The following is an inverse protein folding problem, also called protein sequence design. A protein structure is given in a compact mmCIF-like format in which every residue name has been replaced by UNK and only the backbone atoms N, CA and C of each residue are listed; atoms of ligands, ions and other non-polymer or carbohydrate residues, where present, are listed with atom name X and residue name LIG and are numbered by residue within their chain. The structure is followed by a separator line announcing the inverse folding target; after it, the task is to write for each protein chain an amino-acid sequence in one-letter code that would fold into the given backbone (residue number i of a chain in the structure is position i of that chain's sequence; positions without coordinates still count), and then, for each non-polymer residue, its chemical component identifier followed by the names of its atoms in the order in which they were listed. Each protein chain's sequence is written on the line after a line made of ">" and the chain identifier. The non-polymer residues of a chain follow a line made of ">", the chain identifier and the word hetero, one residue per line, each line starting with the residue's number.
data_IF_910365873628
#
_entry.id   IF_910365873628
#
_cell.length_a   1.000
_cell.length_b   1.000
_cell.length_c   1.000
_cell.angle_alpha   90.00
_cell.angle_beta   90.00
_cell.angle_gamma   90.00
#
_symmetry.space_group_name_H-M   'P 1'
#
loop_
_entity.id
_entity.type
_entity.pdbx_description
1 polymer ?
#
# COMPACT_ATOMS: atom_id res chain seq x y z
N UNK A 1 -24.31 9.08 5.46
CA UNK A 1 -24.15 8.17 4.42
C UNK A 1 -22.48 7.37 4.35
N UNK A 2 -23.19 6.03 4.66
CA UNK A 2 -21.74 5.21 5.33
C UNK A 2 -21.00 5.29 4.04
N UNK A 3 -20.76 5.86 4.03
CA UNK A 3 -19.20 5.72 3.12
C UNK A 3 -18.14 5.03 3.58
N UNK A 4 -18.31 3.17 2.97
CA UNK A 4 -17.44 2.40 3.20
C UNK A 4 -16.18 2.76 2.69
N UNK A 5 -14.96 3.22 2.98
CA UNK A 5 -13.78 3.28 2.65
C UNK A 5 -12.84 2.55 2.07
N UNK A 6 -13.51 2.19 0.89
CA UNK A 6 -13.19 1.10 0.03
C UNK A 6 -11.71 1.34 -0.60
N UNK A 7 -10.43 0.53 0.04
CA UNK A 7 -9.48 0.14 -0.83
C UNK A 7 -8.99 -0.38 -1.80
N UNK A 8 -8.89 0.30 -2.79
CA UNK A 8 -8.40 -0.12 -3.54
C UNK A 8 -7.16 0.30 -4.35
N UNK A 9 -6.54 -0.52 -5.89
CA UNK A 9 -5.28 -0.43 -6.02
C UNK A 9 -5.22 0.99 -6.50
N UNK A 10 -6.05 2.17 -6.51
CA UNK A 10 -5.29 3.74 -6.70
C UNK A 10 -5.08 4.10 -5.27
N UNK A 11 -5.93 3.99 -4.49
CA UNK A 11 -6.00 4.54 -3.06
C UNK A 11 -4.82 4.03 -2.13
N UNK A 12 -4.30 2.71 -2.46
CA UNK A 12 -3.03 2.16 -2.24
C UNK A 12 -1.78 2.71 -2.67
N UNK A 13 -1.99 2.91 -3.88
CA UNK A 13 -1.03 3.83 -4.74
C UNK A 13 -0.88 5.25 -4.31
N UNK A 14 -1.31 5.61 -3.88
CA UNK A 14 -2.02 7.25 -3.69
C UNK A 14 -1.53 7.27 -2.14
N UNK A 15 -1.73 6.60 -1.40
CA UNK A 15 -1.01 6.44 -0.03
C UNK A 15 0.37 6.39 0.03
N UNK A 16 1.05 5.51 -0.89
CA UNK A 16 2.48 5.13 -1.34
C UNK A 16 3.11 6.06 -2.02
N UNK A 17 2.63 6.79 -2.39
CA UNK A 17 3.15 7.65 -3.39
C UNK A 17 3.27 8.72 -2.27
N UNK A 18 2.41 9.43 -1.05
CA UNK A 18 2.35 10.65 -0.30
C UNK A 18 2.91 9.92 0.32
N UNK A 19 3.57 8.63 0.75
CA UNK A 19 4.82 8.18 1.71
C UNK A 19 6.44 8.13 0.98
N UNK A 20 6.50 8.65 -0.13
CA UNK A 20 7.43 9.14 -0.95
C UNK A 20 7.63 7.67 -1.72
N UNK A 21 7.13 6.41 -1.33
CA UNK A 21 7.46 5.53 -2.63
C UNK A 21 7.64 5.87 -4.04
N UNK A 22 8.42 5.22 -4.68
CA UNK A 22 8.83 5.66 -6.27
C UNK A 22 7.75 4.60 -6.93
N UNK A 23 6.49 4.82 -6.82
CA UNK A 23 5.37 4.34 -7.40
C UNK A 23 4.80 4.98 -7.87
N UNK A 24 3.95 4.95 -9.09
CA UNK A 24 3.08 5.46 -10.07
C UNK A 24 1.70 4.53 -9.96
N UNK A 25 0.74 5.68 -10.71
CA UNK A 25 -0.16 5.24 -10.92
C UNK A 25 -0.61 4.09 -11.99
N UNK A 26 0.36 4.47 -13.35
CA UNK A 26 0.34 3.78 -14.23
C UNK A 26 0.76 1.85 -14.14
N UNK A 27 1.59 1.60 -12.95
CA UNK A 27 2.22 0.45 -12.89
C UNK A 27 1.32 -0.35 -11.81
N UNK A 28 1.19 -1.47 -12.57
CA UNK A 28 0.31 -2.55 -12.17
C UNK A 28 0.72 -3.23 -10.43
N UNK A 29 -0.23 -3.45 -9.64
CA UNK A 29 0.20 -4.09 -8.47
C UNK A 29 1.38 -4.74 -8.13
N UNK A 30 1.96 -5.60 -9.05
CA UNK A 30 2.61 -6.67 -8.72
C UNK A 30 4.16 -5.93 -8.83
N UNK A 31 4.32 -4.34 -9.97
CA UNK A 31 5.29 -3.49 -9.94
C UNK A 31 5.03 -2.73 -8.72
N UNK A 32 4.50 -2.40 -8.61
CA UNK A 32 4.16 -1.34 -7.21
C UNK A 32 5.06 -2.17 -6.04
N UNK A 33 4.68 -3.85 -6.04
CA UNK A 33 5.01 -4.55 -4.79
C UNK A 33 6.34 -3.98 -5.26
N UNK A 34 6.75 -4.59 -6.44
CA UNK A 34 8.31 -4.68 -6.33
C UNK A 34 9.27 -3.91 -6.03
N UNK A 35 8.64 -2.33 -6.65
CA UNK A 35 9.10 -1.13 -6.74
C UNK A 35 9.39 -0.75 -5.10
N UNK A 36 8.25 -1.04 -3.87
CA UNK A 36 8.42 -0.80 -2.79
C UNK A 36 9.02 -1.63 -1.89
N UNK A 37 9.38 -2.99 -2.20
CA UNK A 37 10.32 -3.81 -1.76
C UNK A 37 12.10 -3.58 -1.62
N UNK A 38 11.93 -3.16 -2.96
CA UNK A 38 13.16 -2.29 -3.45
C UNK A 38 14.02 -1.37 -2.70
N UNK A 39 12.30 -0.56 -2.83
CA UNK A 39 12.66 1.02 -2.26
C UNK A 39 12.36 0.97 -0.68
N UNK A 40 12.31 0.05 0.13
CA UNK A 40 12.23 -0.69 1.71
C UNK A 40 13.87 -1.30 1.71
N UNK A 41 14.04 -1.69 0.96
CA UNK A 41 15.50 -2.47 0.89
C UNK A 41 16.42 -1.19 0.73
N UNK A 42 16.16 -0.02 0.30
CA UNK A 42 17.22 0.80 0.18
C UNK A 42 17.38 1.87 1.12
N UNK A 43 16.28 1.97 1.85
CA UNK A 43 15.65 2.90 2.41
C UNK A 43 14.94 2.41 3.76
N UNK A 44 15.03 0.84 4.52
CA UNK A 44 14.82 0.63 5.47
C UNK A 44 14.18 1.10 6.83
N UNK A 45 14.22 2.19 7.05
CA UNK A 45 13.66 3.46 8.06
C UNK A 45 12.80 3.57 7.13
N UNK A 46 12.22 3.63 6.08
CA UNK A 46 10.55 3.38 5.43
C UNK A 46 9.67 2.14 5.71
N UNK A 47 10.39 1.05 5.84
CA UNK A 47 9.15 -0.05 6.74
C UNK A 47 8.40 0.11 7.51
N UNK A 48 8.81 0.61 8.81
CA UNK A 48 7.56 1.03 9.79
C UNK A 48 6.25 1.95 9.26
N UNK A 49 6.75 2.76 8.49
CA UNK A 49 5.31 3.63 7.85
C UNK A 49 4.76 2.86 6.74
N UNK A 50 5.43 1.94 6.06
CA UNK A 50 4.83 1.07 5.26
C UNK A 50 4.11 -0.07 5.75
N UNK A 51 4.67 -0.49 6.90
CA UNK A 51 4.05 -1.15 7.54
C UNK A 51 2.68 -0.74 8.78
N UNK A 52 3.03 0.21 9.06
CA UNK A 52 2.01 1.28 9.38
C UNK A 52 0.45 1.65 9.08
N UNK A 53 0.90 2.08 7.67
CA UNK A 53 -0.17 2.29 6.34
C UNK A 53 -0.88 0.94 6.12
N UNK A 54 0.25 -0.08 6.13
CA UNK A 54 -0.93 -1.34 5.98
C UNK A 54 -2.03 -1.95 6.71
N UNK A 55 -1.36 -1.76 8.38
CA UNK A 55 -2.16 -2.08 9.43
C UNK A 55 -3.33 -0.72 9.07
N UNK A 56 -3.39 0.53 9.25
CA UNK A 56 -4.36 1.82 8.90
C UNK A 56 -4.96 1.03 7.83
N UNK A 57 -4.78 0.53 6.52
CA UNK A 57 -5.91 -0.09 5.70
C UNK A 57 -6.42 -0.88 6.07
N UNK A 58 -5.85 -2.15 6.81
CA UNK A 58 -6.86 -2.99 7.54
C UNK A 58 -7.68 -3.08 8.49
N UNK A 59 -7.72 -1.66 8.85
CA UNK A 59 -8.78 -1.50 10.18
C UNK A 59 -10.09 -1.88 9.99
N UNK A 60 -10.80 -2.42 10.84
CA UNK A 60 -12.33 -3.01 10.55
C UNK A 60 -13.29 -1.97 9.88
N UNK A 61 -13.65 -0.81 9.51
CA UNK A 61 -13.89 0.06 8.63
C UNK A 61 -13.50 0.16 7.34
N UNK A 62 -12.68 0.13 7.17
CA UNK A 62 -12.17 -0.12 5.89
C UNK A 62 -12.07 -1.63 4.81
N UNK A 63 -12.54 -1.26 3.27
CA UNK A 63 -12.93 -2.43 3.00
C UNK A 63 -12.16 -2.86 1.89
N UNK A 64 -11.16 -3.67 2.13
CA UNK A 64 -9.50 -3.81 1.35
C UNK A 64 -9.77 -4.74 -0.07
N UNK A 65 -9.36 -4.46 -1.10
CA UNK A 65 -9.44 -5.45 -1.93
C UNK A 65 -8.49 -6.62 -2.27
N UNK A 66 -9.16 -7.65 -2.81
CA UNK A 66 -8.52 -9.01 -2.30
C UNK A 66 -6.65 -8.55 -3.03
N UNK A 67 -6.70 -8.33 -4.15
CA UNK A 67 -6.00 -7.77 -4.77
C UNK A 67 -4.99 -7.23 -4.14
N UNK A 68 -4.91 -6.30 -3.22
CA UNK A 68 -4.17 -4.79 -2.61
C UNK A 68 -4.01 -5.79 -1.11
N UNK A 69 -4.86 -6.23 -0.56
CA UNK A 69 -4.50 -7.40 0.17
C UNK A 69 -3.32 -7.92 0.35
N UNK A 70 -3.45 -8.90 -1.07
CA UNK A 70 -2.33 -9.64 -1.16
C UNK A 70 -0.66 -8.94 -1.36
N UNK A 71 -0.96 -7.74 -1.96
CA UNK A 71 0.72 -7.08 -1.97
C UNK A 71 0.80 -6.49 -0.75
N UNK A 72 -0.44 -6.00 0.58
CA UNK A 72 0.05 -5.68 1.07
C UNK A 72 0.59 -6.78 2.39
N UNK A 73 0.17 -7.98 2.54
CA UNK A 73 1.26 -9.37 3.06
C UNK A 73 2.45 -9.24 2.26
N UNK A 74 3.10 -8.98 1.51
CA UNK A 74 4.04 -8.86 1.35
C UNK A 74 5.35 -7.75 1.82
N UNK A 75 4.53 -7.22 2.61
CA UNK A 75 5.50 -6.12 3.35
C UNK A 75 5.20 -6.36 4.84
N UNK A 76 4.31 -7.62 5.22
CA UNK A 76 4.15 -7.35 6.44
C UNK A 76 4.91 -8.75 7.30
#
# INVERSE_FOLDING_TARGET
>A
MMIVDLVDEVDFKERLIALGAPVTQEQSLAQVQSAVLSWLQAYPEQTPFVKDLCIEMQKDNTTVLPEVSTVMAAFS
#
